data_IF_285874254262
#
_entry.id   IF_285874254262
#
_cell.length_a   1.000
_cell.length_b   1.000
_cell.length_c   1.000
_cell.angle_alpha   90.00
_cell.angle_beta   90.00
_cell.angle_gamma   90.00
#
_symmetry.space_group_name_H-M   'P 1'
#
loop_
_entity.id
_entity.type
_entity.pdbx_description
1 polymer ?
#
# COMPACT_ATOMS: atom_id res chain seq x y z
N UNK A 1 9.44 12.16 -26.51
CA UNK A 1 8.17 12.89 -25.53
C UNK A 1 8.40 11.81 -23.85
N UNK A 2 8.43 12.62 -22.67
CA UNK A 2 8.21 12.40 -21.63
C UNK A 2 7.17 11.57 -21.69
N UNK A 3 7.17 9.77 -20.74
CA UNK A 3 6.38 9.07 -20.52
C UNK A 3 4.82 9.74 -19.60
N UNK A 4 5.58 10.25 -18.76
CA UNK A 4 4.51 11.24 -17.93
C UNK A 4 3.40 12.24 -18.75
N UNK A 5 3.93 12.85 -19.44
CA UNK A 5 3.56 14.20 -20.09
C UNK A 5 2.47 13.08 -21.02
N UNK A 6 2.71 11.75 -21.97
CA UNK A 6 2.09 11.05 -22.91
C UNK A 6 0.88 10.90 -21.83
N UNK A 7 1.01 10.25 -20.69
CA UNK A 7 0.17 9.83 -19.88
C UNK A 7 -0.98 10.54 -19.63
N UNK A 8 -0.20 11.62 -19.05
CA UNK A 8 -1.29 12.99 -18.98
C UNK A 8 -2.10 13.62 -19.85
N UNK A 9 -1.81 13.70 -21.25
CA UNK A 9 -2.48 13.65 -22.49
C UNK A 9 -3.08 12.58 -22.92
N UNK A 10 -3.36 11.68 -22.38
CA UNK A 10 -4.42 10.05 -22.29
C UNK A 10 -5.18 10.29 -21.04
N UNK A 11 -5.18 11.54 -20.12
CA UNK A 11 -6.27 11.27 -19.22
C UNK A 11 -6.21 10.75 -18.14
N UNK A 12 -4.41 10.87 -17.76
CA UNK A 12 -4.02 9.71 -16.30
C UNK A 12 -4.33 10.85 -15.17
N UNK A 13 -4.45 10.63 -14.51
CA UNK A 13 -4.87 12.26 -13.55
C UNK A 13 -3.90 11.63 -11.89
N UNK A 14 -3.39 10.54 -12.04
CA UNK A 14 -2.97 9.86 -10.86
C UNK A 14 -1.96 8.53 -11.12
N UNK A 15 -0.80 8.54 -10.46
CA UNK A 15 0.36 7.90 -10.58
C UNK A 15 0.56 6.77 -9.09
N UNK A 16 0.15 5.65 -9.43
CA UNK A 16 0.84 4.83 -8.16
C UNK A 16 1.90 4.41 -8.40
N UNK A 17 2.89 4.32 -7.05
CA UNK A 17 4.42 4.36 -6.91
C UNK A 17 4.08 3.53 -5.72
N UNK A 18 4.93 2.00 -6.19
CA UNK A 18 5.08 1.47 -4.54
C UNK A 18 6.60 1.92 -4.56
N UNK A 19 6.50 1.47 -3.10
CA UNK A 19 7.94 1.57 -2.62
C UNK A 19 8.63 0.52 -1.57
N UNK A 20 9.56 0.39 -1.37
CA UNK A 20 10.54 -0.88 -0.81
C UNK A 20 11.67 -0.36 -0.37
N UNK A 21 11.38 -0.64 1.32
CA UNK A 21 12.56 0.08 2.30
C UNK A 21 13.74 -0.83 1.95
N UNK A 22 14.50 -1.64 1.13
CA UNK A 22 15.56 -1.86 0.65
C UNK A 22 15.83 -2.69 -0.22
N UNK A 23 15.64 -2.79 -1.65
CA UNK A 23 15.47 -3.30 -2.76
C UNK A 23 16.78 -4.05 -3.22
N UNK A 24 17.56 -3.99 -2.29
CA UNK A 24 19.64 -4.50 -3.32
C UNK A 24 19.72 -5.63 -1.89
N UNK A 25 20.46 -6.43 -3.03
CA UNK A 25 21.01 -7.66 -2.44
C UNK A 25 22.55 -7.18 -1.48
N UNK A 26 23.27 -7.97 -0.91
CA UNK A 26 24.42 -7.80 -0.54
C UNK A 26 25.71 -7.22 -1.03
N UNK A 27 25.18 -6.78 -2.05
CA UNK A 27 26.85 -6.48 -3.17
C UNK A 27 26.16 -5.21 -3.69
N UNK A 28 24.69 -4.34 -2.77
CA UNK A 28 24.22 -3.35 -3.60
C UNK A 28 23.57 -3.32 -5.08
N UNK A 29 23.46 -4.70 -5.74
CA UNK A 29 22.44 -4.95 -6.72
C UNK A 29 21.42 -4.56 -6.70
N UNK A 30 20.07 -4.38 -7.43
CA UNK A 30 19.22 -4.10 -7.54
C UNK A 30 18.23 -6.10 -7.40
N UNK A 31 17.74 -5.93 -7.02
CA UNK A 31 16.27 -7.40 -6.96
C UNK A 31 16.07 -7.11 -8.28
N UNK A 32 15.77 -6.23 -8.80
CA UNK A 32 15.04 -6.01 -10.62
C UNK A 32 13.87 -5.69 -9.97
N UNK A 33 12.61 -5.92 -11.13
CA UNK A 33 11.31 -5.27 -10.95
C UNK A 33 11.18 -3.64 -11.31
N UNK A 34 12.35 -3.33 -11.50
CA UNK A 34 11.92 -1.27 -10.98
C UNK A 34 12.94 -1.08 -9.58
N UNK A 35 13.65 0.11 -9.30
CA UNK A 35 14.01 0.52 -8.34
C UNK A 35 13.07 1.10 -7.58
N UNK A 36 12.88 0.21 -7.12
CA UNK A 36 11.14 1.24 -5.98
C UNK A 36 11.53 1.50 -5.09
N UNK A 37 13.15 1.83 -4.31
CA UNK A 37 13.46 2.50 -3.14
C UNK A 37 13.27 3.90 -2.62
N UNK A 38 13.28 5.20 -2.40
CA UNK A 38 12.87 5.89 -1.63
C UNK A 38 13.83 7.04 -2.73
N UNK A 39 15.00 6.97 -3.13
CA UNK A 39 15.28 8.06 -4.13
C UNK A 39 14.71 8.36 -5.54
N UNK A 40 14.33 6.83 -5.96
CA UNK A 40 13.58 6.40 -7.47
C UNK A 40 11.89 6.97 -7.19
N UNK A 41 11.76 6.55 -5.80
CA UNK A 41 9.97 7.38 -5.84
C UNK A 41 9.95 8.38 -5.41
N UNK A 42 10.80 9.65 -5.57
CA UNK A 42 11.10 10.71 -4.93
C UNK A 42 10.81 11.48 -6.57
N UNK A 43 11.88 11.01 -7.39
CA UNK A 43 12.18 11.13 -8.76
C UNK A 43 11.07 11.13 -9.97
N UNK A 44 9.82 9.79 -9.43
CA UNK A 44 9.18 9.57 -10.17
C UNK A 44 7.78 10.31 -9.93
N UNK A 45 7.53 11.07 -8.18
CA UNK A 45 6.93 11.52 -7.97
C UNK A 45 7.11 13.25 -8.37
N UNK A 46 7.98 13.74 -8.32
CA UNK A 46 8.43 14.89 -8.99
C UNK A 46 8.12 14.84 -10.33
N UNK A 47 7.97 13.91 -11.28
CA UNK A 47 7.91 14.01 -12.56
C UNK A 47 6.36 13.82 -12.65
N UNK A 48 5.80 13.00 -11.68
CA UNK A 48 4.08 12.77 -12.16
C UNK A 48 3.58 14.31 -11.51
N UNK A 49 3.49 14.83 -10.35
CA UNK A 49 3.61 16.49 -10.21
C UNK A 49 3.64 17.41 -11.35
N UNK A 50 5.14 17.59 -11.62
CA UNK A 50 5.57 18.04 -12.90
C UNK A 50 4.74 18.01 -14.09
N UNK A 51 4.34 16.54 -14.09
CA UNK A 51 3.29 16.70 -15.42
C UNK A 51 1.53 17.28 -15.17
N UNK A 52 1.29 17.47 -13.94
CA UNK A 52 -0.30 17.62 -13.00
C UNK A 52 -1.32 16.74 -13.10
N UNK A 53 0.15 15.35 -12.32
CA UNK A 53 -1.07 14.61 -11.55
C UNK A 53 -0.12 13.96 -10.72
N UNK A 54 -1.41 13.82 -9.29
CA UNK A 54 -1.11 13.05 -8.34
C UNK A 54 -0.79 12.15 -8.04
N UNK A 55 -0.41 11.44 -6.72
CA UNK A 55 0.41 10.33 -6.57
C UNK A 55 -0.01 9.39 -5.15
N UNK A 56 -0.48 8.43 -5.52
CA UNK A 56 -0.93 7.36 -4.41
C UNK A 56 0.08 6.80 -4.14
N UNK A 57 1.48 6.74 -3.11
CA UNK A 57 2.11 6.34 -2.62
C UNK A 57 1.83 4.29 -2.15
N UNK A 58 2.66 3.65 -2.43
CA UNK A 58 2.26 2.26 -1.98
C UNK A 58 3.00 1.50 -1.38
N UNK A 59 2.92 1.61 0.44
CA UNK A 59 4.30 0.78 1.14
C UNK A 59 4.14 -0.93 1.15
N UNK A 60 4.71 -1.58 0.43
CA UNK A 60 4.97 -2.68 0.28
C UNK A 60 5.01 -3.55 1.79
N UNK A 61 5.74 -2.87 2.77
CA UNK A 61 6.55 -2.99 3.94
C UNK A 61 7.28 -4.19 3.63
N UNK A 62 7.99 -4.93 2.30
CA UNK A 62 8.86 -5.69 1.98
C UNK A 62 10.01 -5.54 1.05
N UNK A 63 11.08 -5.75 0.67
CA UNK A 63 12.37 -5.49 0.11
C UNK A 63 11.99 -5.71 -1.48
N UNK A 64 10.95 -6.12 -1.82
CA UNK A 64 10.51 -6.94 -2.83
C UNK A 64 9.26 -7.03 -3.04
N UNK A 65 8.64 -7.39 -4.32
CA UNK A 65 7.20 -7.65 -4.47
C UNK A 65 6.81 -8.37 -2.86
N UNK A 66 5.73 -7.82 -2.75
CA UNK A 66 4.41 -8.56 -1.63
C UNK A 66 2.95 -8.75 -2.22
N UNK A 67 2.85 -9.82 -1.99
CA UNK A 67 1.80 -10.67 -2.68
C UNK A 67 0.92 -11.78 -1.68
N UNK A 68 -0.39 -11.76 -2.62
CA UNK A 68 -1.24 -12.69 -1.25
C UNK A 68 -0.61 -14.07 -0.52
N UNK A 69 0.19 -14.51 -1.51
CA UNK A 69 1.19 -15.37 -1.50
C UNK A 69 2.76 -15.34 -0.72
N UNK A 70 3.07 -14.27 -0.55
CA UNK A 70 4.38 -13.78 -0.10
C UNK A 70 4.78 -12.25 0.72
N UNK A 71 4.45 -12.18 2.20
CA UNK A 71 4.43 -10.89 2.89
C UNK A 71 5.68 -11.28 3.78
N UNK A 72 6.56 -10.89 2.99
CA UNK A 72 8.25 -11.09 3.37
C UNK A 72 8.48 -9.74 4.33
N UNK A 73 9.14 -9.75 5.82
CA UNK A 73 9.06 -8.77 6.24
C UNK A 73 10.62 -8.43 5.51
N UNK A 74 10.98 -7.15 5.80
CA UNK A 74 12.40 -6.18 5.17
C UNK A 74 13.42 -7.34 6.06
N UNK A 75 14.57 -7.14 5.30
CA UNK A 75 15.58 -7.57 5.97
C UNK A 75 16.23 -7.21 7.74
N UNK A 76 16.22 -5.56 7.51
CA UNK A 76 16.52 -4.96 8.27
C UNK A 76 15.63 -5.15 9.38
N UNK A 77 14.07 -5.95 9.00
CA UNK A 77 13.15 -6.21 10.39
C UNK A 77 12.85 -7.53 10.93
N UNK A 78 13.84 -8.27 10.24
CA UNK A 78 13.77 -10.03 10.21
C UNK A 78 13.23 -10.50 11.88
N UNK A 79 13.86 -9.96 12.37
CA UNK A 79 14.06 -9.99 14.25
C UNK A 79 12.88 -9.19 14.58
N UNK A 80 13.21 -8.56 14.16
CA UNK A 80 11.57 -7.83 14.70
C UNK A 80 10.45 -8.07 15.20
N UNK A 81 9.75 -8.09 16.17
CA UNK A 81 8.40 -8.52 16.80
C UNK A 81 7.77 -7.76 17.17
N UNK A 82 5.94 -7.74 17.53
CA UNK A 82 5.46 -7.15 18.58
C UNK A 82 5.36 -5.26 18.30
N UNK A 83 5.08 -4.93 19.33
CA UNK A 83 5.81 -3.50 18.58
C UNK A 83 6.94 -2.96 18.79
N UNK A 84 7.79 -3.67 18.80
CA UNK A 84 9.20 -3.26 17.94
C UNK A 84 9.18 -3.40 16.10
N UNK A 85 8.12 -4.27 15.69
CA UNK A 85 8.11 -4.75 14.62
C UNK A 85 6.85 -3.20 13.93
N UNK A 86 5.66 -3.03 15.16
CA UNK A 86 4.72 -2.11 14.70
C UNK A 86 5.57 -0.39 14.73
N UNK A 87 7.12 -0.42 15.71
CA UNK A 87 7.55 0.73 15.36
C UNK A 87 8.53 0.98 14.04
N UNK A 88 8.84 -0.14 13.88
CA UNK A 88 9.58 -0.10 12.52
C UNK A 88 8.44 0.57 11.30
N UNK A 89 7.99 -0.64 11.54
CA UNK A 89 6.14 -0.03 10.36
C UNK A 89 6.05 1.69 10.34
N UNK A 90 5.90 2.15 11.82
CA UNK A 90 5.71 3.62 12.02
C UNK A 90 6.82 4.64 11.93
N UNK A 91 7.82 4.41 12.22
CA UNK A 91 9.37 4.83 11.73
C UNK A 91 9.59 4.99 10.30
N UNK A 92 9.51 4.09 9.63
CA UNK A 92 9.69 3.94 8.18
C UNK A 92 8.61 4.80 7.53
N UNK A 93 6.99 4.34 7.65
CA UNK A 93 6.43 5.18 7.11
C UNK A 93 6.76 7.00 7.22
N UNK A 94 6.92 7.55 8.49
CA UNK A 94 7.04 8.51 9.06
C UNK A 94 8.29 9.25 8.15
N UNK A 95 9.20 8.62 8.15
CA UNK A 95 10.45 9.28 7.69
C UNK A 95 10.14 9.48 6.25
N UNK A 96 9.80 8.31 5.77
CA UNK A 96 9.47 8.14 4.14
C UNK A 96 8.25 9.48 4.00
N UNK A 97 7.45 9.47 4.16
CA UNK A 97 6.39 10.89 4.36
C UNK A 97 7.05 12.11 4.65
N UNK A 98 7.59 12.17 5.16
CA UNK A 98 8.72 13.52 5.90
C UNK A 98 9.58 14.09 4.75
N UNK A 99 9.84 12.62 4.88
CA UNK A 99 11.50 13.37 3.28
C UNK A 99 10.72 13.57 1.72
N UNK A 100 9.64 12.84 1.70
CA UNK A 100 9.09 13.54 0.37
C UNK A 100 7.99 14.94 0.60
N UNK A 101 7.78 15.28 1.52
CA UNK A 101 6.98 16.57 2.51
C UNK A 101 8.21 17.19 1.76
N UNK A 102 9.39 16.90 2.79
CA UNK A 102 10.82 18.18 2.62
C UNK A 102 10.92 18.74 1.03
N UNK A 103 10.66 17.89 0.04
CA UNK A 103 10.71 18.47 -1.56
C UNK A 103 9.50 18.45 -1.95
N UNK A 104 8.62 19.08 -1.44
CA UNK A 104 7.27 19.32 -1.84
C UNK A 104 6.17 18.02 -2.59
N UNK A 105 6.93 17.20 -2.22
CA UNK A 105 5.63 16.16 -2.55
C UNK A 105 4.69 15.65 -1.46
N UNK A 106 3.81 15.82 -1.49
CA UNK A 106 2.46 15.06 -0.46
C UNK A 106 1.49 14.15 -1.34
N UNK A 107 1.69 12.89 -0.93
CA UNK A 107 0.56 11.94 -1.56
C UNK A 107 -0.72 12.51 -1.52
N UNK A 108 -1.51 12.24 -2.39
CA UNK A 108 -3.49 12.50 -2.31
C UNK A 108 -3.63 11.22 -1.87
N UNK A 109 -2.93 10.15 -1.56
CA UNK A 109 -3.60 8.84 -0.86
C UNK A 109 -1.98 7.93 -0.89
N UNK A 110 -1.91 7.41 0.60
CA UNK A 110 -1.65 6.46 0.74
C UNK A 110 -1.88 5.37 1.44
N UNK A 111 -1.32 3.79 0.46
CA UNK A 111 -1.76 2.50 0.35
C UNK A 111 -1.17 1.93 1.66
N UNK A 112 -1.43 1.11 2.74
CA UNK A 112 -0.97 1.14 3.89
C UNK A 112 -0.89 -0.70 3.79
N UNK A 113 0.26 -1.35 3.35
CA UNK A 113 -0.22 -2.95 2.48
C UNK A 113 -0.07 -3.24 1.51
N UNK A 114 0.35 -3.78 0.65
CA UNK A 114 -0.03 -4.39 -0.68
C UNK A 114 -0.54 -6.07 -0.53
N UNK A 115 -1.94 -6.04 -1.33
CA UNK A 115 -2.70 -7.08 -1.56
C UNK A 115 -2.33 -8.23 0.18
N UNK A 116 -2.91 -7.46 1.12
CA UNK A 116 -3.06 -8.17 2.41
C UNK A 116 -3.95 -9.11 2.98
N UNK A 117 -4.31 -9.37 1.87
CA UNK A 117 -5.94 -10.70 2.58
C UNK A 117 -5.39 -11.45 3.14
N UNK A 118 -4.10 -12.37 2.99
CA UNK A 118 -3.67 -12.70 4.12
C UNK A 118 -2.94 -12.21 5.02
N UNK A 119 -3.13 -10.84 5.65
CA UNK A 119 -1.86 -9.92 6.16
C UNK A 119 -1.12 -9.71 5.45
N UNK A 120 -0.07 -9.22 6.19
CA UNK A 120 1.54 -8.37 5.69
C UNK A 120 2.80 -8.94 6.92
N UNK A 121 4.12 -8.60 6.30
CA UNK A 121 5.13 -8.79 7.34
C UNK A 121 5.19 -10.51 8.54
N UNK A 122 5.04 -11.45 7.55
CA UNK A 122 4.85 -12.73 8.11
C UNK A 122 5.90 -13.08 9.16
N UNK A 123 5.90 -14.03 9.94
CA UNK A 123 4.27 -14.32 10.56
C UNK A 123 3.55 -13.22 11.43
N UNK A 124 4.68 -12.25 11.65
CA UNK A 124 3.44 -11.55 12.93
C UNK A 124 2.56 -11.10 12.04
N UNK A 125 2.48 -10.45 11.37
CA UNK A 125 1.19 -9.54 10.64
C UNK A 125 0.11 -10.82 10.08
N UNK A 126 0.14 -11.66 9.54
CA UNK A 126 -0.29 -12.96 8.96
C UNK A 126 -1.85 -12.95 9.61
N UNK A 127 -2.76 -12.60 9.02
CA UNK A 127 -4.53 -12.59 9.22
C UNK A 127 -4.73 -13.69 10.55
N UNK A 128 -4.26 -14.41 10.43
CA UNK A 128 -4.19 -16.07 12.05
C UNK A 128 -4.42 -14.86 13.13
N UNK A 129 -3.49 -13.98 13.22
CA UNK A 129 -2.97 -13.19 14.19
C UNK A 129 -4.00 -11.59 14.19
N UNK A 130 -5.02 -11.77 14.15
CA UNK A 130 -5.80 -10.24 13.27
C UNK A 130 -4.88 -9.16 14.53
N UNK A 131 -5.05 -8.98 16.03
CA UNK A 131 -4.44 -8.50 16.47
C UNK A 131 -3.64 -7.79 16.14
N UNK A 132 -2.41 -8.42 15.81
CA UNK A 132 -1.01 -8.13 15.46
C UNK A 132 -1.04 -7.49 14.01
N UNK A 133 -1.61 -8.09 13.13
CA UNK A 133 -2.10 -7.42 11.83
C UNK A 133 -2.45 -6.05 12.21
N UNK A 134 -3.87 -5.84 12.85
CA UNK A 134 -4.07 -4.45 13.54
C UNK A 134 -3.54 -3.64 13.46
N UNK A 135 -2.85 -3.69 15.00
CA UNK A 135 -1.24 -3.09 14.86
C UNK A 135 -0.18 -2.93 14.31
N UNK A 136 0.00 -2.94 13.58
CA UNK A 136 0.60 -3.06 12.71
C UNK A 136 0.24 -1.88 11.53
N UNK A 137 -1.36 -1.98 10.95
CA UNK A 137 -2.01 -1.08 10.29
C UNK A 137 -2.05 0.09 11.38
N UNK A 138 -2.26 -0.18 11.75
CA UNK A 138 -2.46 1.32 12.86
C UNK A 138 -1.27 2.00 12.92
N UNK A 139 -0.41 1.40 13.21
CA UNK A 139 1.43 2.39 13.06
C UNK A 139 1.49 2.63 11.91
N UNK A 140 1.06 2.00 10.75
CA UNK A 140 1.58 2.41 9.48
C UNK A 140 0.38 3.78 9.41
N UNK A 141 -0.86 3.67 9.67
CA UNK A 141 -1.90 4.98 9.44
C UNK A 141 -1.96 5.75 10.00
N UNK A 142 -1.19 6.16 11.59
CA UNK A 142 -1.05 7.17 12.26
C UNK A 142 0.39 7.80 12.02
N UNK A 143 1.05 7.34 11.24
CA UNK A 143 2.56 7.68 10.75
C UNK A 143 1.75 8.73 9.59
N UNK A 144 1.02 7.98 8.55
CA UNK A 144 0.26 8.68 7.61
C UNK A 144 -0.70 9.99 8.09
N UNK A 145 -1.32 9.76 9.15
CA UNK A 145 -2.28 11.09 9.14
C UNK A 145 -1.51 11.51 10.19
N UNK A 146 0.02 11.46 10.87
CA UNK A 146 0.70 12.73 11.44
C UNK A 146 1.78 13.82 10.14
N UNK A 147 2.17 12.89 9.45
CA UNK A 147 2.35 13.66 8.20
C UNK A 147 2.19 14.18 6.82
N UNK A 148 0.89 13.82 6.83
CA UNK A 148 0.00 14.03 5.43
C UNK A 148 -1.28 13.68 5.84
N UNK A 149 -1.83 14.90 7.10
CA UNK A 149 -3.50 14.72 7.40
C UNK A 149 -4.43 14.39 6.45
N UNK A 150 -4.41 15.27 4.95
CA UNK A 150 -5.29 15.20 3.77
C UNK A 150 -5.29 14.05 2.96
N UNK A 151 -4.07 12.95 2.92
CA UNK A 151 -4.14 12.03 2.28
C UNK A 151 -4.94 11.01 2.56
N UNK A 152 -5.51 10.16 1.60
CA UNK A 152 -6.81 9.11 1.79
C UNK A 152 -5.72 7.86 2.05
N UNK A 153 -6.33 7.30 3.34
CA UNK A 153 -6.03 5.99 3.51
C UNK A 153 -6.38 4.69 2.56
N UNK A 154 -5.67 3.64 2.04
CA UNK A 154 -6.15 2.87 1.19
C UNK A 154 -5.62 1.51 1.75
N UNK A 155 -6.33 0.54 2.00
CA UNK A 155 -6.35 -0.50 2.28
C UNK A 155 -6.67 -1.55 1.15
N UNK A 156 -5.42 -2.25 0.65
CA UNK A 156 -5.36 -2.89 -0.84
C UNK A 156 -5.45 -4.78 -0.53
N UNK A 157 -6.38 -5.42 -0.69
CA UNK A 157 -6.77 -6.66 -1.54
C UNK A 157 -6.61 -7.35 -2.61
N UNK A 158 -6.66 -8.47 -2.92
CA UNK A 158 -6.35 -9.20 -4.12
C UNK A 158 -7.68 -9.41 -4.46
N UNK A 159 -8.24 -10.63 -5.69
CA UNK A 159 -9.52 -11.19 -6.30
C UNK A 159 -10.54 -10.39 -5.54
N UNK A 160 -10.39 -8.77 -6.23
CA UNK A 160 -11.77 -7.75 -6.31
C UNK A 160 -12.68 -8.81 -6.84
N UNK A 161 -13.46 -9.47 -7.29
CA UNK A 161 -14.49 -10.07 -7.56
C UNK A 161 -15.21 -11.06 -6.86
N UNK A 162 -14.43 -11.74 -5.63
CA UNK A 162 -14.92 -12.11 -4.57
C UNK A 162 -15.39 -10.97 -3.22
N UNK A 163 -16.73 -11.05 -3.10
CA UNK A 163 -17.05 -10.10 -2.74
C UNK A 163 -17.07 -10.49 -1.10
N UNK A 164 -17.17 -12.46 -1.04
CA UNK A 164 -17.85 -13.15 0.58
C UNK A 164 -15.94 -12.65 1.12
N UNK A 165 -14.93 -13.06 0.50
CA UNK A 165 -13.61 -12.68 0.85
C UNK A 165 -13.40 -10.93 1.63
N UNK A 166 -13.94 -10.19 0.86
CA UNK A 166 -14.11 -8.66 1.29
C UNK A 166 -14.75 -8.39 2.46
N UNK A 167 -15.96 -9.19 2.31
CA UNK A 167 -16.92 -8.77 3.58
C UNK A 167 -16.52 -9.93 5.15
N UNK A 168 -15.70 -10.49 4.45
CA UNK A 168 -14.81 -11.61 5.69
C UNK A 168 -14.15 -10.84 6.23
N UNK A 169 -12.72 -10.22 5.88
CA UNK A 169 -11.73 -9.51 5.90
C UNK A 169 -11.89 -8.17 6.35
N UNK A 170 -13.11 -7.56 6.03
CA UNK A 170 -13.07 -6.19 6.41
C UNK A 170 -14.28 -6.27 7.86
N UNK A 171 -15.30 -7.19 7.75
CA UNK A 171 -15.57 -7.99 9.27
C UNK A 171 -14.50 -8.13 10.12
N UNK A 172 -13.32 -8.99 10.01
CA UNK A 172 -12.53 -9.24 10.86
C UNK A 172 -11.91 -8.15 11.45
N UNK A 173 -12.10 -7.11 10.74
CA UNK A 173 -10.66 -5.85 11.32
C UNK A 173 -12.15 -5.27 11.73
N UNK A 174 -12.98 -4.98 11.78
CA UNK A 174 -13.85 -4.29 12.70
C UNK A 174 -14.05 -3.83 13.85
N UNK A 175 -13.38 -4.41 14.84
CA UNK A 175 -13.05 -4.77 16.27
C UNK A 175 -12.45 -4.07 16.64
N UNK A 176 -11.25 -3.80 15.51
CA UNK A 176 -10.13 -2.82 15.68
C UNK A 176 -10.11 -1.60 15.67
N UNK A 177 -11.35 -1.27 14.85
CA UNK A 177 -11.36 0.43 14.64
C UNK A 177 -10.15 1.26 13.79
N UNK A 178 -10.30 0.21 12.86
CA UNK A 178 -8.70 0.95 11.66
C UNK A 178 -9.21 2.04 10.82
N UNK A 179 -8.81 3.28 11.02
CA UNK A 179 -9.02 4.38 10.44
C UNK A 179 -8.85 4.41 8.98
N UNK A 180 -9.56 4.07 7.61
CA UNK A 180 -9.21 3.95 6.68
C UNK A 180 -10.42 4.67 5.60
N UNK A 181 -10.03 4.99 4.28
CA UNK A 181 -10.59 5.75 3.77
C UNK A 181 -11.71 4.78 2.04
N UNK A 182 -10.62 4.31 2.39
CA UNK A 182 -10.60 3.86 0.74
C UNK A 182 -10.40 2.10 0.43
N UNK A 183 -11.28 1.40 -0.71
CA UNK A 183 -11.16 0.06 -0.12
C UNK A 183 -10.43 -0.34 -1.65
N UNK A 184 -9.05 -0.59 -1.69
CA UNK A 184 -8.61 -0.97 -2.78
C UNK A 184 -8.56 -2.49 -3.34
N UNK A 185 -8.98 -2.73 -4.86
CA UNK A 185 -9.07 -3.88 -5.03
C UNK A 185 -7.98 -4.33 -6.58
N UNK A 186 -7.33 -5.21 -6.45
CA UNK A 186 -6.60 -5.78 -7.64
C UNK A 186 -7.73 -6.79 -8.13
N UNK A 187 -7.97 -6.67 -9.88
CA UNK A 187 -8.31 -7.04 -10.73
C UNK A 187 -7.24 -7.38 -11.68
N UNK A 188 -7.57 -8.42 -12.34
CA UNK A 188 -7.08 -9.17 -13.23
C UNK A 188 -8.16 -10.16 -13.77
N UNK A 189 -8.37 -9.64 -15.30
CA UNK A 189 -9.71 -10.00 -15.94
C UNK A 189 -9.44 -11.60 -16.46
N UNK A 190 -8.22 -12.31 -16.45
CA UNK A 190 -7.67 -13.48 -17.38
C UNK A 190 -8.04 -14.67 -16.28
N UNK A 191 -8.07 -14.05 -14.76
CA UNK A 191 -8.08 -14.87 -13.61
C UNK A 191 -9.01 -14.62 -12.73
N UNK A 192 -9.65 -13.28 -12.48
CA UNK A 192 -10.93 -13.00 -11.46
C UNK A 192 -11.97 -13.30 -12.62
N UNK A 193 -12.03 -13.72 -13.23
CA UNK A 193 -13.75 -13.31 -14.34
C UNK A 193 -14.08 -12.03 -14.66
N UNK A 194 -15.54 -11.74 -14.56
CA UNK A 194 -15.87 -10.70 -15.72
C UNK A 194 -16.33 -9.21 -15.37
N UNK A 195 -15.90 -8.22 -15.32
CA UNK A 195 -16.29 -7.02 -15.24
C UNK A 195 -17.50 -6.86 -14.24
N UNK A 196 -18.75 -7.45 -14.54
CA UNK A 196 -19.79 -7.57 -13.82
C UNK A 196 -19.56 -8.10 -12.38
N UNK A 197 -19.19 -9.20 -12.10
CA UNK A 197 -18.20 -9.48 -10.49
C UNK A 197 -17.44 -8.55 -9.86
N UNK A 198 -16.53 -7.74 -10.56
CA UNK A 198 -16.07 -6.79 -9.86
C UNK A 198 -17.35 -5.87 -9.44
N UNK A 199 -17.80 -5.07 -10.64
CA UNK A 199 -18.65 -3.70 -10.36
C UNK A 199 -19.80 -4.56 -9.17
N UNK A 200 -20.13 -5.44 -9.47
CA UNK A 200 -21.65 -6.35 -8.10
C UNK A 200 -20.52 -6.00 -6.54
N UNK A 201 -19.49 -6.55 -6.76
CA UNK A 201 -18.28 -6.46 -5.03
C UNK A 201 -18.48 -4.67 -4.81
N UNK A 202 -17.91 -4.24 -5.81
CA UNK A 202 -17.64 -2.61 -5.67
C UNK A 202 -18.61 -2.04 -4.65
N UNK A 203 -19.69 -2.19 -5.25
CA UNK A 203 -21.21 -1.86 -4.81
C UNK A 203 -21.63 -2.01 -3.56
N UNK A 204 -21.65 -3.72 -3.38
CA UNK A 204 -21.85 -3.98 -2.40
C UNK A 204 -20.74 -3.76 -1.04
N UNK A 205 -19.34 -3.58 -1.36
CA UNK A 205 -18.81 -3.09 -0.24
C UNK A 205 -19.03 -2.09 0.12
N UNK A 206 -18.79 -0.67 -0.98
CA UNK A 206 -18.93 0.67 -0.77
C UNK A 206 -20.47 1.00 -0.06
N UNK A 207 -21.84 0.33 -0.48
CA UNK A 207 -22.78 0.45 0.27
C UNK A 207 -22.50 -0.59 1.60
N UNK A 208 -21.71 -1.27 1.72
CA UNK A 208 -21.67 -1.87 3.35
C UNK A 208 -20.65 -0.87 4.43
N UNK A 209 -19.64 -0.46 3.98
CA UNK A 209 -18.55 -0.02 4.69
C UNK A 209 -18.47 1.38 4.71
N UNK A 210 -19.36 2.05 3.78
CA UNK A 210 -19.29 3.75 3.55
C UNK A 210 -18.05 4.04 3.02
N UNK A 211 -17.02 3.39 1.83
CA UNK A 211 -15.94 3.75 1.48
C UNK A 211 -15.80 3.36 -0.19
#
# INVERSE_FOLDING_TARGET
DDLFRILKKCGTDMIRLRIWPDPYDASGAPYGGGNNDLQTTVELAQRAKSSGMEVLLDFQYSDFWADPAKQIKPKAWKSLTGKELEAAVYLHTRETLKYLKNRGIIPAMVQVGNEITNGFLWPDGHVKNLAAMAGLLQAGIRAVKEECPEARIVLHLDFGTDAELYERWFDAIEPFDIDYDIIGMSYYPHWNGGLNLLLDNMNRVSQKYGK
#
